data_IF_651169711360
#
_entry.id   IF_651169711360
#
_cell.length_a   1.000
_cell.length_b   1.000
_cell.length_c   1.000
_cell.angle_alpha   90.00
_cell.angle_beta   90.00
_cell.angle_gamma   90.00
#
_symmetry.space_group_name_H-M   'P 1'
#
loop_
_entity.id
_entity.type
_entity.pdbx_description
1 polymer ?
#
# COMPACT_ATOMS: atom_id res chain seq x y z
N UNK A 1 -10.70 -12.14 -10.55
CA UNK A 1 -9.19 -11.35 -10.42
C UNK A 1 -9.16 -10.60 -9.11
N UNK A 2 -7.79 -10.34 -9.06
CA UNK A 2 -7.19 -10.66 -7.34
C UNK A 2 -7.44 -9.03 -6.87
N UNK A 3 -8.21 -9.39 -5.64
CA UNK A 3 -8.14 -8.58 -4.26
C UNK A 3 -7.11 -8.79 -3.56
N UNK A 4 -5.98 -7.66 -3.06
CA UNK A 4 -5.20 -7.81 -2.08
C UNK A 4 -5.58 -7.73 -0.98
N UNK A 5 -5.58 -8.56 0.02
CA UNK A 5 -5.40 -8.51 1.42
C UNK A 5 -4.07 -8.76 2.19
N UNK A 6 -4.33 -8.04 3.06
CA UNK A 6 -3.05 -7.61 4.35
C UNK A 6 -2.76 -8.92 4.75
N UNK A 7 -1.36 -9.46 4.89
CA UNK A 7 -0.90 -10.67 5.38
C UNK A 7 -1.40 -10.79 7.16
N UNK A 8 -1.38 -9.52 7.42
CA UNK A 8 -1.38 -9.77 9.04
C UNK A 8 -2.96 -9.84 9.43
N UNK A 9 -3.80 -8.88 9.07
CA UNK A 9 -5.14 -8.63 9.49
C UNK A 9 -6.56 -9.11 8.60
N UNK A 10 -6.04 -9.53 7.48
CA UNK A 10 -6.59 -10.17 6.34
C UNK A 10 -7.66 -8.72 5.61
N UNK A 11 -7.52 -7.63 6.04
CA UNK A 11 -7.83 -6.34 5.29
C UNK A 11 -7.87 -5.81 4.37
N UNK A 12 -8.64 -5.35 3.17
CA UNK A 12 -8.57 -5.03 1.94
C UNK A 12 -7.40 -3.88 1.53
N UNK A 13 -6.48 -4.42 1.27
CA UNK A 13 -5.20 -3.50 0.49
C UNK A 13 -5.76 -2.58 -0.82
N UNK A 14 -5.25 -1.66 -0.76
CA UNK A 14 -5.30 -0.95 -1.82
C UNK A 14 -3.98 -0.28 -2.80
N UNK A 15 -4.07 -0.11 -3.93
CA UNK A 15 -2.67 0.54 -4.65
C UNK A 15 -1.72 0.88 -3.93
N UNK A 16 -2.23 2.17 -3.32
CA UNK A 16 -1.05 2.85 -2.56
C UNK A 16 -0.20 1.95 -1.54
N UNK A 17 -0.99 0.98 -0.66
CA UNK A 17 -0.12 0.71 0.12
C UNK A 17 0.77 -0.71 -0.31
N UNK A 18 0.57 -1.05 -1.46
CA UNK A 18 0.66 -2.43 -2.31
C UNK A 18 1.96 -1.72 -3.17
N UNK A 19 2.04 -0.36 -3.07
CA UNK A 19 3.30 0.73 -4.19
C UNK A 19 4.14 1.33 -2.91
N UNK A 20 3.45 1.14 -1.73
CA UNK A 20 4.14 1.62 -0.56
C UNK A 20 5.15 0.62 0.22
N UNK A 21 4.63 -0.74 0.44
CA UNK A 21 5.47 -1.83 0.98
C UNK A 21 6.62 -2.27 -0.31
N UNK A 22 5.92 -2.41 -1.23
CA UNK A 22 7.00 -2.88 -2.31
C UNK A 22 8.27 -1.19 -2.47
N UNK A 23 8.18 -0.18 -2.02
CA UNK A 23 9.13 1.04 -1.53
C UNK A 23 9.88 1.15 -0.36
N UNK A 24 8.90 -0.03 0.04
CA UNK A 24 10.10 -0.15 1.65
C UNK A 24 11.04 -1.05 1.82
N UNK A 25 10.43 -2.60 1.11
CA UNK A 25 10.83 -3.48 1.15
C UNK A 25 11.50 -4.19 0.14
N UNK A 26 11.07 -2.93 -1.22
CA UNK A 26 11.73 -3.65 -2.67
C UNK A 26 10.76 -4.28 -3.34
N UNK A 27 10.82 -4.63 -4.83
CA UNK A 27 9.91 -5.58 -5.82
C UNK A 27 9.59 -6.63 -5.09
N UNK A 28 10.60 -7.51 -4.52
CA UNK A 28 11.00 -8.84 -4.04
C UNK A 28 10.21 -9.55 -2.97
N UNK A 29 9.21 -8.17 -2.55
CA UNK A 29 8.25 -8.35 -1.14
C UNK A 29 7.03 -9.71 -1.57
N UNK A 30 7.25 -10.21 -0.81
CA UNK A 30 6.15 -11.74 -0.74
C UNK A 30 4.91 -11.50 -0.32
N UNK A 31 4.73 -10.38 1.09
CA UNK A 31 3.79 -10.27 1.70
C UNK A 31 3.15 -9.06 1.75
N UNK A 32 2.06 -8.58 1.28
CA UNK A 32 1.66 -6.99 1.88
C UNK A 32 1.03 -6.65 2.53
N UNK A 33 1.14 -5.28 3.62
CA UNK A 33 0.60 -5.13 4.71
C UNK A 33 -0.08 -3.85 4.63
N UNK A 34 -1.28 -3.73 5.39
CA UNK A 34 -2.06 -2.59 5.21
C UNK A 34 -1.35 -1.67 5.81
N UNK A 35 -1.71 -0.22 5.64
CA UNK A 35 -0.80 0.93 6.58
C UNK A 35 -0.51 0.36 8.17
N UNK A 36 -2.14 0.33 8.88
CA UNK A 36 -2.11 0.04 9.92
C UNK A 36 -1.03 -1.28 10.32
N UNK A 37 -0.91 -2.37 10.09
CA UNK A 37 0.16 -3.37 10.79
C UNK A 37 1.32 -2.89 9.75
N UNK A 38 1.21 -2.45 8.97
CA UNK A 38 2.83 -1.89 8.34
C UNK A 38 3.31 -0.40 9.36
N UNK A 39 2.47 0.00 10.24
CA UNK A 39 2.96 0.88 11.34
C UNK A 39 3.37 0.48 12.08
N UNK A 40 2.52 -0.74 12.94
CA UNK A 40 3.15 -1.86 13.60
C UNK A 40 4.33 -2.22 13.41
N UNK A 41 4.29 -2.72 12.42
CA UNK A 41 5.91 -3.44 12.05
C UNK A 41 6.84 -2.23 12.28
N UNK A 42 6.81 -1.51 11.95
CA UNK A 42 7.75 -0.37 11.45
C UNK A 42 7.87 0.70 12.83
N UNK A 43 7.20 0.41 13.71
CA UNK A 43 6.95 1.13 15.31
C UNK A 43 6.70 2.82 14.70
N UNK A 44 6.39 3.13 13.47
CA UNK A 44 5.95 4.53 13.09
C UNK A 44 3.96 4.32 13.27
N UNK A 45 3.81 5.93 12.88
CA UNK A 45 2.19 6.33 12.74
C UNK A 45 1.58 5.83 11.55
N UNK A 46 0.71 4.94 11.18
CA UNK A 46 -0.04 4.96 10.40
C UNK A 46 -0.06 6.04 9.15
N UNK A 47 -0.69 7.06 9.61
CA UNK A 47 -1.09 8.27 9.41
C UNK A 47 0.69 8.89 8.59
N UNK A 48 1.50 8.48 8.82
CA UNK A 48 3.21 9.17 8.67
C UNK A 48 2.99 7.94 7.12
N UNK A 49 2.55 6.74 6.89
CA UNK A 49 2.96 5.96 5.91
C UNK A 49 1.55 6.51 5.00
N UNK A 50 0.62 7.12 4.94
CA UNK A 50 -0.07 7.55 4.66
C UNK A 50 0.34 8.84 3.56
N UNK A 51 0.43 9.77 4.39
CA UNK A 51 1.38 11.16 4.04
C UNK A 51 2.21 10.69 3.11
N UNK A 52 2.99 9.75 3.48
CA UNK A 52 4.15 9.85 2.65
C UNK A 52 3.68 9.04 0.89
N UNK A 53 2.45 8.31 1.49
CA UNK A 53 2.68 7.17 -0.58
C UNK A 53 1.78 8.47 -0.87
N UNK A 54 1.05 9.79 -0.26
CA UNK A 54 0.41 10.33 -1.11
C UNK A 54 1.43 11.78 -2.18
N UNK A 55 2.37 11.93 -1.03
CA UNK A 55 3.68 12.36 -1.40
C UNK A 55 4.10 11.88 -2.58
N UNK A 56 4.74 10.38 -2.24
CA UNK A 56 5.33 9.80 -3.72
C UNK A 56 4.23 10.25 -4.79
N UNK A 57 3.21 9.41 -4.82
CA UNK A 57 1.76 9.63 -6.01
C UNK A 57 1.56 10.90 -6.69
N UNK A 58 2.04 12.50 -5.38
CA UNK A 58 1.84 13.71 -5.90
C UNK A 58 3.39 13.71 -6.54
N UNK A 59 4.13 13.48 -6.35
CA UNK A 59 5.70 13.19 -6.79
C UNK A 59 5.82 12.69 -8.43
N UNK A 60 5.41 12.10 -8.70
CA UNK A 60 5.29 11.41 -9.93
C UNK A 60 6.14 10.13 -9.54
N UNK A 61 5.80 9.37 -8.43
CA UNK A 61 6.71 7.97 -8.43
C UNK A 61 6.35 6.98 -9.14
N UNK A 62 7.32 6.45 -9.91
CA UNK A 62 7.13 5.40 -11.13
C UNK A 62 5.95 4.12 -10.59
N UNK A 63 6.32 3.70 -9.24
CA UNK A 63 5.90 2.65 -8.54
C UNK A 63 4.26 2.75 -8.22
N UNK A 64 3.86 3.94 -7.72
CA UNK A 64 3.07 4.69 -7.44
C UNK A 64 1.88 4.59 -8.29
N UNK A 65 2.38 4.62 -9.31
CA UNK A 65 2.04 4.74 -11.03
C UNK A 65 1.36 3.06 -11.69
N UNK A 66 1.88 2.35 -10.88
CA UNK A 66 1.38 1.00 -11.42
C UNK A 66 0.64 0.59 -10.87
N UNK A 67 -0.47 0.23 -11.42
CA UNK A 67 -1.77 -0.57 -10.95
C UNK A 67 -1.22 -2.14 -10.64
N UNK A 68 -1.22 -2.56 -9.49
CA UNK A 68 -0.94 -3.66 -8.93
C UNK A 68 -2.19 -4.15 -8.21
N UNK A 69 -3.33 -3.31 -7.93
CA UNK A 69 -4.83 -4.06 -7.61
C UNK A 69 -6.09 -3.07 -8.54
N UNK A 70 -6.65 -3.88 -8.51
CA UNK A 70 -8.03 -2.87 -9.18
C UNK A 70 -8.88 -1.89 -8.07
N UNK A 71 -8.54 -1.09 -7.76
CA UNK A 71 -9.41 -0.09 -6.95
C UNK A 71 -11.13 0.31 -7.75
N UNK A 72 -11.76 -1.00 -7.08
CA UNK A 72 -13.21 -1.12 -7.49
C UNK A 72 -13.43 0.75 -7.46
N UNK A 73 -14.19 1.32 -8.12
CA UNK A 73 -14.67 2.37 -8.26
C UNK A 73 -15.39 2.09 -7.30
N UNK A 74 -15.71 2.87 -6.34
CA UNK A 74 -17.36 3.09 -5.60
C UNK A 74 -18.16 3.64 -7.13
N UNK A 75 -19.26 2.54 -7.27
CA UNK A 75 -20.21 2.79 -8.17
C UNK A 75 -21.17 3.78 -7.01
N UNK A 76 -21.29 4.65 -6.95
CA UNK A 76 -22.38 5.83 -7.00
C UNK A 76 -22.04 7.21 -7.43
#
# INVERSE_FOLDING_TARGET
MKEAHCKHCGKRIYNDEIALNIKIFGKQVGYIRCYDCLSEFLGCKSDKLRKTSLFYKNTGCSIFQVKYTYEGEPNE
#
